data_IF_534404787249
#
_entry.id   IF_534404787249
#
_cell.length_a   1.000
_cell.length_b   1.000
_cell.length_c   1.000
_cell.angle_alpha   90.00
_cell.angle_beta   90.00
_cell.angle_gamma   90.00
#
_symmetry.space_group_name_H-M   'P 1'
#
loop_
_entity.id
_entity.type
_entity.pdbx_description
1 polymer ?
#
# COMPACT_ATOMS: atom_id res chain seq x y z
N UNK A 1 20.22 -13.82 -20.77
CA UNK A 1 19.29 -14.04 -19.83
C UNK A 1 18.07 -13.03 -19.74
N UNK A 2 17.28 -14.29 -19.77
CA UNK A 2 15.64 -13.63 -19.64
C UNK A 2 15.11 -12.92 -18.10
N UNK A 3 15.04 -11.45 -17.92
CA UNK A 3 15.19 -10.67 -17.29
C UNK A 3 13.53 -11.12 -16.01
N UNK A 4 13.91 -11.97 -14.53
CA UNK A 4 12.68 -12.50 -14.11
C UNK A 4 12.62 -11.13 -13.38
N UNK A 5 11.05 -10.66 -13.68
CA UNK A 5 10.76 -9.14 -12.81
C UNK A 5 10.42 -9.35 -11.79
N UNK A 6 9.76 -10.51 -11.32
CA UNK A 6 8.66 -10.90 -10.36
C UNK A 6 9.80 -11.10 -9.00
N UNK A 7 10.95 -11.70 -9.36
CA UNK A 7 12.22 -11.92 -8.35
C UNK A 7 12.64 -10.73 -8.03
N UNK A 8 13.06 -9.75 -8.74
CA UNK A 8 13.29 -8.20 -8.39
C UNK A 8 12.69 -7.49 -7.58
N UNK A 9 10.99 -7.74 -8.05
CA UNK A 9 9.90 -7.42 -7.20
C UNK A 9 10.09 -7.49 -6.15
N UNK A 10 10.53 -9.07 -5.24
CA UNK A 10 10.19 -9.32 -4.03
C UNK A 10 11.66 -9.18 -3.61
N UNK A 11 12.13 -8.90 -3.90
CA UNK A 11 13.29 -8.67 -3.21
C UNK A 11 13.55 -6.96 -2.52
N UNK A 12 12.75 -6.44 -3.91
CA UNK A 12 12.75 -5.00 -3.22
C UNK A 12 11.70 -4.89 -2.29
N UNK A 13 10.50 -5.73 -2.32
CA UNK A 13 9.37 -5.83 -1.04
C UNK A 13 10.07 -6.15 -0.04
N UNK A 14 11.15 -7.23 0.52
CA UNK A 14 11.52 -7.54 1.15
C UNK A 14 12.23 -6.74 1.79
N UNK A 15 13.46 -6.30 0.93
CA UNK A 15 13.96 -4.99 1.39
C UNK A 15 13.31 -3.62 2.21
N UNK A 16 12.11 -3.46 1.87
CA UNK A 16 11.48 -2.53 2.19
C UNK A 16 11.87 -1.39 1.19
N UNK A 17 11.66 -1.72 -0.05
CA UNK A 17 12.26 -0.35 -0.79
C UNK A 17 10.73 -0.16 -1.25
N UNK A 18 10.30 1.27 -1.90
CA UNK A 18 9.16 1.78 -2.70
C UNK A 18 9.90 1.51 -4.21
N UNK A 19 8.67 0.44 -4.74
CA UNK A 19 8.69 0.25 -6.05
C UNK A 19 7.35 0.13 -6.73
N UNK A 20 7.47 0.45 -8.01
CA UNK A 20 5.92 0.53 -8.88
C UNK A 20 6.41 -0.37 -10.13
N UNK A 21 5.35 -1.19 -10.42
CA UNK A 21 5.47 -2.30 -11.54
C UNK A 21 4.62 -1.87 -12.15
N UNK A 22 4.73 -1.42 -13.39
CA UNK A 22 3.92 -1.27 -14.84
C UNK A 22 3.90 -2.41 -15.99
N UNK A 23 2.44 -3.11 -16.35
CA UNK A 23 2.54 -3.88 -16.66
C UNK A 23 1.49 -3.13 -18.15
N UNK A 24 2.02 -3.94 -18.93
CA UNK A 24 0.86 -3.17 -20.46
C UNK A 24 -0.15 -4.28 -20.48
N UNK A 25 -0.99 -3.76 -20.63
CA UNK A 25 -2.54 -4.16 -20.68
C UNK A 25 -3.00 -4.05 -22.16
N UNK A 26 -2.72 -3.57 -23.09
CA UNK A 26 -3.16 -3.25 -24.45
C UNK A 26 -2.07 -2.51 -25.18
N UNK A 27 -1.90 -2.69 -26.69
CA UNK A 27 -0.94 -2.13 -26.99
C UNK A 27 -1.97 -2.45 -28.51
N UNK A 28 -1.31 -1.77 -29.56
CA UNK A 28 -1.42 -1.79 -30.97
C UNK A 28 -0.71 -3.49 -31.66
N UNK A 29 0.60 -3.10 -30.68
CA UNK A 29 1.20 -4.41 -30.98
C UNK A 29 1.02 -5.37 -30.04
N UNK A 30 0.87 -6.69 -30.75
CA UNK A 30 -0.30 -7.82 -29.10
C UNK A 30 1.22 -8.01 -28.52
N UNK A 31 2.36 -8.58 -28.80
CA UNK A 31 3.57 -9.14 -28.03
C UNK A 31 3.95 -7.83 -27.12
N UNK A 32 3.95 -6.85 -27.36
CA UNK A 32 4.17 -5.63 -26.15
C UNK A 32 2.78 -5.92 -24.79
N UNK A 33 1.70 -6.68 -24.72
CA UNK A 33 0.83 -7.20 -23.74
C UNK A 33 1.53 -8.18 -22.91
N UNK A 34 1.56 -7.90 -21.60
CA UNK A 34 2.37 -8.22 -20.81
C UNK A 34 3.50 -8.13 -20.09
N UNK A 35 4.21 -7.40 -21.00
CA UNK A 35 5.50 -7.05 -20.66
C UNK A 35 5.56 -5.44 -19.06
N UNK A 36 6.86 -5.77 -19.01
CA UNK A 36 6.87 -5.06 -17.66
C UNK A 36 7.85 -4.08 -17.73
N UNK A 37 7.62 -2.98 -16.74
CA UNK A 37 8.48 -2.40 -16.40
C UNK A 37 8.43 -1.85 -14.37
N UNK A 38 9.64 -2.41 -14.11
CA UNK A 38 9.95 -2.24 -12.78
C UNK A 38 10.70 -0.89 -12.44
N UNK A 39 10.14 -0.06 -11.77
CA UNK A 39 10.80 1.16 -11.07
C UNK A 39 11.16 1.43 -9.72
N UNK A 40 12.17 1.26 -9.33
CA UNK A 40 12.63 1.88 -8.42
C UNK A 40 12.50 3.45 -8.10
N UNK A 41 12.38 3.60 -6.81
CA UNK A 41 12.44 5.20 -6.24
C UNK A 41 13.80 6.33 -6.59
N UNK A 42 15.18 5.47 -6.86
CA UNK A 42 16.33 6.02 -7.37
C UNK A 42 15.79 6.55 -8.37
N UNK A 43 15.40 5.89 -9.19
CA UNK A 43 15.03 5.98 -10.99
C UNK A 43 15.65 5.03 -11.72
N UNK A 44 16.03 4.35 -10.96
CA UNK A 44 16.94 2.99 -11.56
C UNK A 44 15.38 2.12 -12.40
N UNK A 45 15.43 1.32 -13.39
CA UNK A 45 14.15 0.74 -13.46
C UNK A 45 14.98 -0.71 -14.39
N UNK A 46 13.92 -1.47 -14.51
CA UNK A 46 14.10 -3.15 -14.85
C UNK A 46 13.06 -2.97 -15.73
N UNK A 47 13.40 -3.67 -17.42
CA UNK A 47 12.22 -4.07 -17.94
C UNK A 47 12.30 -5.46 -18.76
N UNK A 48 11.30 -6.48 -19.06
CA UNK A 48 11.15 -7.23 -20.54
C UNK A 48 10.80 -6.58 -21.78
N UNK A 49 10.58 -5.57 -21.99
CA UNK A 49 10.69 -4.76 -23.18
C UNK A 49 11.36 -5.06 -24.23
N UNK A 50 11.20 -5.28 -25.63
CA UNK A 50 12.04 -5.63 -26.18
C UNK A 50 12.54 -3.95 -26.54
N UNK A 51 13.76 -4.33 -27.02
CA UNK A 51 14.99 -3.04 -26.88
C UNK A 51 14.28 -1.79 -27.40
N UNK A 52 13.62 -2.32 -28.56
CA UNK A 52 13.35 -1.39 -29.91
C UNK A 52 11.77 -0.99 -29.70
N UNK A 53 11.07 -1.63 -28.83
CA UNK A 53 9.60 -1.19 -28.64
C UNK A 53 9.07 -0.26 -28.27
N UNK A 54 9.82 0.63 -27.54
CA UNK A 54 9.73 2.11 -27.41
C UNK A 54 11.30 2.98 -27.38
N UNK A 55 10.94 4.02 -27.86
CA UNK A 55 11.98 5.46 -28.09
C UNK A 55 12.38 5.00 -27.04
N UNK A 56 13.67 6.51 -26.71
CA UNK A 56 13.93 6.65 -25.11
C UNK A 56 12.86 7.74 -24.52
N UNK A 57 12.26 8.72 -25.26
CA UNK A 57 11.44 9.69 -24.69
C UNK A 57 10.39 9.27 -24.27
N UNK A 58 9.61 7.89 -25.29
CA UNK A 58 8.65 6.88 -24.42
C UNK A 58 9.05 6.57 -23.21
N UNK A 59 9.95 5.74 -23.08
CA UNK A 59 10.91 5.14 -22.09
C UNK A 59 10.77 5.80 -20.81
N UNK A 60 11.37 7.28 -20.96
CA UNK A 60 11.54 8.41 -20.25
C UNK A 60 10.24 8.96 -19.60
N UNK A 61 8.68 8.85 -20.04
CA UNK A 61 7.89 8.95 -19.74
C UNK A 61 7.10 8.22 -18.95
N UNK A 62 7.48 6.84 -19.41
CA UNK A 62 6.57 5.31 -18.96
C UNK A 62 7.37 5.68 -17.63
N UNK A 63 8.77 5.49 -17.46
CA UNK A 63 9.53 5.85 -16.35
C UNK A 63 9.10 6.82 -15.15
N UNK A 64 8.64 7.89 -15.69
CA UNK A 64 8.42 9.14 -14.65
C UNK A 64 6.95 9.14 -14.28
N UNK A 65 6.10 8.20 -15.15
CA UNK A 65 4.81 8.22 -14.90
C UNK A 65 4.24 7.38 -14.15
N UNK A 66 5.46 5.97 -13.88
CA UNK A 66 5.72 5.07 -12.88
C UNK A 66 6.37 5.31 -11.91
N UNK A 67 6.87 5.89 -11.89
CA UNK A 67 7.81 6.80 -10.72
C UNK A 67 6.60 7.78 -10.01
N UNK A 68 5.96 8.97 -10.38
CA UNK A 68 5.06 9.25 -9.91
C UNK A 68 3.62 8.56 -9.33
N UNK A 69 3.81 6.94 -9.76
CA UNK A 69 2.62 6.32 -8.71
C UNK A 69 3.01 6.17 -7.32
N UNK A 70 4.51 6.24 -6.79
CA UNK A 70 4.99 6.15 -6.22
C UNK A 70 4.72 6.82 -4.55
N UNK A 71 4.87 8.35 -5.70
CA UNK A 71 4.06 9.56 -4.96
C UNK A 71 2.53 9.12 -4.55
N UNK A 72 1.54 8.79 -5.56
CA UNK A 72 0.21 8.19 -5.27
C UNK A 72 -0.17 7.38 -4.24
N UNK A 73 1.00 6.39 -4.45
CA UNK A 73 0.40 4.86 -3.70
C UNK A 73 -0.51 4.41 -4.41
N UNK A 74 -1.42 4.38 -5.41
CA UNK A 74 -2.94 4.46 -6.12
C UNK A 74 -2.31 3.57 -7.15
N UNK A 75 -2.98 2.13 -7.42
CA UNK A 75 -3.06 1.52 -8.94
C UNK A 75 -3.66 2.75 -9.68
N UNK A 76 -3.06 2.74 -10.85
CA UNK A 76 -3.13 4.08 -11.96
C UNK A 76 -3.64 3.07 -13.36
N UNK A 77 -4.18 3.48 -14.46
CA UNK A 77 -4.60 2.89 -15.58
C UNK A 77 -3.95 4.37 -16.52
N UNK A 78 -3.19 3.65 -17.34
CA UNK A 78 -2.58 4.83 -17.92
C UNK A 78 -2.44 5.03 -19.50
N UNK A 79 -2.57 5.74 -20.50
CA UNK A 79 -2.84 5.48 -21.99
C UNK A 79 -1.53 6.34 -22.62
N UNK A 80 -0.26 5.91 -23.19
CA UNK A 80 0.89 6.37 -23.83
C UNK A 80 0.69 6.55 -24.84
N UNK A 81 0.82 7.49 -25.92
CA UNK A 81 0.51 7.51 -26.76
C UNK A 81 1.87 7.35 -27.75
N UNK A 82 2.23 6.64 -28.41
CA UNK A 82 3.51 6.61 -29.13
C UNK A 82 3.56 7.35 -30.36
N UNK A 83 4.74 7.16 -30.39
CA UNK A 83 5.25 8.78 -32.08
C UNK A 83 5.60 7.27 -33.13
N UNK A 84 5.09 8.11 -34.49
CA UNK A 84 5.01 7.52 -35.69
C UNK A 84 4.01 6.10 -35.96
N UNK A 85 2.66 6.34 -35.96
CA UNK A 85 1.65 5.20 -36.28
C UNK A 85 1.87 4.12 -35.58
N UNK A 86 2.66 4.24 -34.30
CA UNK A 86 2.96 2.70 -33.55
C UNK A 86 1.74 3.00 -32.54
N UNK A 87 0.92 3.68 -33.02
CA UNK A 87 -0.69 3.66 -31.65
C UNK A 87 -0.34 4.12 -30.33
N UNK A 88 -1.11 3.54 -29.34
CA UNK A 88 -1.11 4.31 -28.30
C UNK A 88 -0.99 2.23 -27.54
N UNK A 89 -0.47 2.44 -25.96
CA UNK A 89 0.00 1.29 -25.08
C UNK A 89 -1.21 1.91 -23.67
N UNK A 90 -1.76 1.07 -23.39
CA UNK A 90 -2.22 0.95 -21.90
C UNK A 90 -1.42 0.31 -21.12
N UNK A 91 -1.27 0.74 -20.19
CA UNK A 91 -0.42 0.07 -18.89
C UNK A 91 -1.37 0.50 -17.30
N UNK A 92 -1.14 -0.50 -16.52
CA UNK A 92 -1.53 -0.50 -15.13
C UNK A 92 -0.10 -0.35 -14.32
N UNK A 93 -0.23 0.91 -13.71
CA UNK A 93 1.15 0.90 -12.50
C UNK A 93 0.01 0.70 -10.97
N UNK A 94 1.17 -0.28 -10.44
CA UNK A 94 0.86 -0.97 -9.13
C UNK A 94 2.13 -0.53 -8.39
N UNK A 95 2.09 0.58 -7.59
CA UNK A 95 3.15 0.65 -6.77
C UNK A 95 2.89 -0.62 -5.12
N UNK A 96 4.54 -0.51 -4.70
CA UNK A 96 4.41 -1.35 -3.56
C UNK A 96 5.35 -0.62 -2.77
N UNK A 97 4.65 -0.04 -2.01
CA UNK A 97 4.99 0.62 -0.66
C UNK A 97 5.47 -0.16 0.92
N UNK A 98 6.30 0.30 1.50
CA UNK A 98 6.59 -0.68 2.71
C UNK A 98 5.23 -0.59 3.73
N UNK A 99 5.11 -1.46 4.33
CA UNK A 99 3.97 -1.61 5.38
C UNK A 99 4.21 -0.66 6.21
N UNK A 100 2.69 0.00 6.43
CA UNK A 100 2.74 1.59 7.63
C UNK A 100 2.66 0.69 8.66
N UNK A 101 3.83 1.93 9.45
CA UNK A 101 4.10 1.55 10.99
C UNK A 101 3.44 2.80 11.62
N UNK A 102 2.52 2.62 12.72
CA UNK A 102 1.79 2.99 13.46
C UNK A 102 2.98 3.61 14.82
N UNK A 103 3.46 4.75 15.48
CA UNK A 103 4.39 4.59 15.75
C UNK A 103 3.30 5.79 17.16
N UNK A 104 3.66 4.87 18.21
CA UNK A 104 2.80 5.70 19.61
C UNK A 104 3.25 5.93 20.72
N UNK A 105 3.81 7.50 21.00
CA UNK A 105 4.46 7.77 21.91
C UNK A 105 4.01 8.27 23.31
N UNK A 106 3.92 7.17 24.03
CA UNK A 106 2.74 6.75 24.64
C UNK A 106 1.98 5.82 25.34
N UNK A 107 2.61 4.98 25.96
CA UNK A 107 1.40 3.80 26.09
C UNK A 107 0.75 4.02 27.76
N UNK A 108 0.35 4.81 27.90
CA UNK A 108 -0.83 5.17 28.69
C UNK A 108 -2.39 4.23 28.40
N UNK A 109 -3.32 5.14 28.96
CA UNK A 109 -4.87 4.54 28.92
C UNK A 109 -5.23 4.59 27.36
N UNK A 110 -4.63 5.88 27.05
CA UNK A 110 -5.09 6.44 25.63
C UNK A 110 -4.31 4.91 24.44
N UNK A 111 -2.93 4.93 24.25
CA UNK A 111 -1.95 4.23 23.81
C UNK A 111 -2.51 2.97 24.12
N UNK A 112 -3.06 2.24 25.43
CA UNK A 112 -3.09 1.17 25.40
C UNK A 112 -4.67 0.38 24.43
N UNK A 113 -5.73 1.81 24.56
CA UNK A 113 -6.36 1.36 23.87
C UNK A 113 -6.59 1.73 22.11
N UNK A 114 -5.47 2.32 22.29
CA UNK A 114 -5.07 2.40 20.21
C UNK A 114 -4.60 1.29 19.78
N UNK A 115 -3.78 0.78 20.73
CA UNK A 115 -3.07 -0.80 20.37
C UNK A 115 -4.02 -1.36 19.93
N UNK A 116 -4.94 -1.85 21.53
CA UNK A 116 -6.19 -2.88 20.93
C UNK A 116 -7.08 -2.84 19.44
N UNK A 117 -6.94 -1.65 18.97
CA UNK A 117 -7.79 -1.54 17.74
C UNK A 117 -6.98 -1.38 16.68
N UNK A 118 -5.39 -0.73 16.62
CA UNK A 118 -4.82 -0.81 15.94
C UNK A 118 -4.08 -2.11 15.06
N UNK A 119 -3.75 -3.44 15.98
CA UNK A 119 -3.13 -4.65 16.18
C UNK A 119 -4.37 -5.35 14.82
N UNK A 120 -5.86 -4.71 14.76
CA UNK A 120 -6.54 -4.87 13.92
C UNK A 120 -6.17 -4.48 12.33
N UNK A 121 -5.67 -3.64 12.28
CA UNK A 121 -5.29 -2.51 10.88
C UNK A 121 -4.63 -2.69 10.17
N UNK A 122 -3.61 -3.93 9.86
CA UNK A 122 -2.92 -3.71 9.30
C UNK A 122 -1.45 -3.13 9.05
N UNK A 123 -1.08 -2.03 10.61
CA UNK A 123 0.05 -1.45 11.15
C UNK A 123 1.17 -2.47 11.66
N UNK A 124 2.04 -1.87 11.35
CA UNK A 124 3.56 -2.41 12.43
C UNK A 124 3.54 -1.33 13.54
N UNK A 125 3.18 -1.95 14.51
CA UNK A 125 3.40 -1.57 15.46
C UNK A 125 4.35 -0.91 16.10
N UNK A 126 5.08 0.40 16.93
CA UNK A 126 6.10 0.01 17.80
C UNK A 126 5.11 1.56 18.90
N UNK A 127 5.68 0.42 20.07
CA UNK A 127 5.33 1.80 21.56
C UNK A 127 6.65 2.43 21.73
N UNK A 128 6.12 3.62 22.58
CA UNK A 128 7.63 4.52 22.79
C UNK A 128 6.81 5.45 24.19
N UNK A 129 7.47 4.78 25.29
CA UNK A 129 7.25 5.46 26.64
C UNK A 129 8.60 5.42 27.92
N UNK A 130 8.82 6.66 28.35
CA UNK A 130 10.00 7.05 29.11
C UNK A 130 9.85 6.14 30.75
N UNK A 131 8.32 5.60 31.08
CA UNK A 131 8.39 5.12 31.57
C UNK A 131 8.22 3.31 31.92
N UNK A 132 9.09 2.51 32.73
CA UNK A 132 8.96 1.01 32.43
C UNK A 132 7.48 0.32 32.57
N UNK A 133 6.20 0.79 33.16
CA UNK A 133 5.54 0.50 33.52
C UNK A 133 4.36 0.71 32.57
N UNK A 134 4.69 1.82 31.62
CA UNK A 134 3.64 1.74 30.39
C UNK A 134 4.75 1.83 28.89
N UNK A 135 5.96 1.08 29.16
CA UNK A 135 6.85 0.64 27.49
C UNK A 135 7.41 -1.39 28.03
N UNK A 136 6.25 -1.87 28.43
CA UNK A 136 6.76 -3.28 28.18
C UNK A 136 5.53 -4.35 27.35
N UNK A 137 6.48 -5.48 27.04
CA UNK A 137 5.60 -6.17 26.41
C UNK A 137 4.58 -7.01 27.31
N UNK A 138 4.51 -7.43 28.34
CA UNK A 138 2.98 -7.46 29.28
C UNK A 138 1.77 -6.62 28.42
N UNK A 139 1.77 -5.33 28.77
CA UNK A 139 0.99 -4.37 27.78
C UNK A 139 0.93 -4.46 26.42
N UNK A 140 1.67 -4.91 25.48
CA UNK A 140 2.18 -4.76 24.45
C UNK A 140 2.09 -6.26 23.75
N UNK A 141 1.61 -7.71 24.06
CA UNK A 141 1.94 -8.46 23.80
C UNK A 141 2.24 -8.84 22.30
N UNK A 142 1.80 -8.51 20.96
CA UNK A 142 1.55 -8.21 19.99
C UNK A 142 2.98 -7.56 19.07
N UNK A 143 3.45 -6.57 20.31
CA UNK A 143 4.43 -5.46 19.57
C UNK A 143 5.68 -6.07 19.66
N UNK A 144 6.68 -6.30 18.45
CA UNK A 144 7.80 -6.55 18.54
C UNK A 144 8.60 -5.79 19.13
N UNK A 145 8.43 -4.72 18.44
CA UNK A 145 9.30 -2.81 19.05
C UNK A 145 8.24 -2.22 20.41
N UNK A 146 8.95 -2.45 21.59
CA UNK A 146 8.20 -1.76 22.37
C UNK A 146 9.59 -1.23 23.41
N UNK A 147 10.04 0.39 22.86
CA UNK A 147 11.38 0.55 23.81
C UNK A 147 10.45 1.70 25.09
N UNK A 148 11.36 1.41 25.79
CA UNK A 148 11.37 2.28 27.11
C UNK A 148 12.41 3.55 26.96
N UNK A 149 12.38 4.37 27.12
CA UNK A 149 13.39 5.48 26.51
C UNK A 149 12.90 6.69 26.82
N UNK A 150 13.85 8.20 27.39
CA UNK A 150 13.59 9.10 27.51
C UNK A 150 12.70 9.74 26.24
N UNK A 151 12.32 10.33 26.09
CA UNK A 151 11.48 11.24 24.44
C UNK A 151 12.53 11.28 23.90
N UNK A 152 13.36 12.33 24.20
CA UNK A 152 14.28 13.20 23.80
C UNK A 152 15.72 12.07 23.42
N UNK A 153 15.38 10.96 22.93
CA UNK A 153 16.58 10.09 22.67
C UNK A 153 15.76 8.85 21.61
N UNK A 154 14.69 9.28 21.40
CA UNK A 154 14.23 8.27 20.41
C UNK A 154 14.40 8.53 18.92
N UNK A 155 15.22 9.54 18.72
CA UNK A 155 15.63 9.48 17.18
C UNK A 155 17.09 8.54 17.02
N UNK A 156 17.48 7.96 18.18
CA UNK A 156 18.59 6.90 18.37
C UNK A 156 17.79 5.28 18.22
N UNK A 157 16.83 5.72 18.55
CA UNK A 157 15.98 4.05 18.53
C UNK A 157 15.52 3.73 17.05
N UNK A 158 14.69 4.99 16.89
CA UNK A 158 13.73 5.05 15.26
C UNK A 158 14.28 6.12 14.36
N UNK A 159 14.70 5.62 13.10
CA UNK A 159 14.57 6.33 12.29
C UNK A 159 13.16 6.44 11.31
N UNK A 160 12.86 7.23 11.52
CA UNK A 160 11.45 7.94 10.97
C UNK A 160 11.03 8.06 9.38
N UNK A 161 10.35 7.78 8.75
CA UNK A 161 10.24 7.59 7.23
C UNK A 161 8.78 8.24 6.81
N UNK A 162 8.57 7.91 5.31
CA UNK A 162 7.51 8.21 4.74
C UNK A 162 6.41 7.29 5.05
N UNK A 163 6.71 5.85 5.66
CA UNK A 163 5.46 5.16 6.08
C UNK A 163 5.17 5.10 7.58
N UNK A 164 5.58 6.17 8.18
CA UNK A 164 5.61 6.64 9.49
C UNK A 164 3.88 7.14 9.46
N UNK A 165 3.37 6.17 10.83
CA UNK A 165 2.06 7.44 11.52
C UNK A 165 2.13 7.71 12.90
N UNK A 166 2.40 8.81 13.23
CA UNK A 166 3.28 9.40 14.84
C UNK A 166 1.47 9.58 15.52
N UNK A 167 1.40 8.96 16.90
CA UNK A 167 0.92 9.28 17.73
C UNK A 167 1.20 9.60 18.68
N UNK A 168 1.18 10.83 19.26
CA UNK A 168 1.89 11.71 20.63
C UNK A 168 0.81 11.33 21.22
N UNK A 169 0.56 10.85 22.49
CA UNK A 169 -0.38 10.53 23.39
C UNK A 169 0.15 10.45 24.70
N UNK A 170 1.06 11.16 25.30
CA UNK A 170 2.22 11.41 26.22
C UNK A 170 1.10 11.51 27.55
N UNK A 171 1.92 11.46 28.82
CA UNK A 171 1.43 11.77 30.11
C UNK A 171 0.84 13.69 30.24
N UNK A 172 1.39 14.23 29.31
CA UNK A 172 1.52 15.61 29.43
C UNK A 172 2.13 16.83 28.80
N UNK A 173 1.69 17.98 28.94
CA UNK A 173 2.21 19.03 28.06
C UNK A 173 3.98 19.07 27.53
N UNK A 174 4.63 19.23 28.66
CA UNK A 174 6.01 18.87 28.48
C UNK A 174 6.78 17.53 27.57
N UNK A 175 5.88 16.50 27.72
CA UNK A 175 6.66 15.84 26.89
C UNK A 175 5.99 15.61 25.95
N UNK A 176 5.02 16.13 25.59
CA UNK A 176 4.33 15.91 23.67
C UNK A 176 5.04 17.03 22.95
N UNK A 177 5.39 18.16 23.67
CA UNK A 177 6.60 18.95 23.02
C UNK A 177 7.95 18.46 22.99
N UNK A 178 8.39 17.68 23.81
CA UNK A 178 9.54 17.02 23.17
C UNK A 178 9.26 15.98 22.42
N UNK A 179 8.20 15.08 22.25
CA UNK A 179 7.82 14.16 21.32
C UNK A 179 7.88 14.90 20.04
N UNK A 180 7.55 15.99 19.75
CA UNK A 180 7.11 16.33 18.71
C UNK A 180 8.49 17.11 17.88
N UNK A 181 9.24 17.54 18.71
CA UNK A 181 10.64 17.94 18.14
C UNK A 181 11.31 17.08 17.93
N UNK A 182 10.92 15.71 17.99
CA UNK A 182 12.16 14.61 17.31
C UNK A 182 11.47 14.39 16.06
N UNK A 183 9.88 14.64 15.98
CA UNK A 183 9.65 13.98 15.02
C UNK A 183 9.30 15.65 13.55
N UNK A 184 9.37 16.46 14.07
CA UNK A 184 8.10 17.69 13.26
C UNK A 184 9.26 17.51 11.96
N UNK A 185 10.67 17.24 11.88
CA UNK A 185 11.36 17.77 10.74
C UNK A 185 10.99 16.52 10.01
N UNK A 186 10.58 15.29 10.30
CA UNK A 186 10.34 13.75 9.74
C UNK A 186 9.69 14.23 8.56
N UNK A 187 9.72 12.75 7.78
CA UNK A 187 8.45 13.25 6.24
C UNK A 187 7.49 11.82 6.63
N UNK A 188 7.45 11.73 8.20
CA UNK A 188 6.39 10.91 8.50
C UNK A 188 5.23 11.34 7.85
N UNK A 189 4.57 10.10 7.28
CA UNK A 189 3.11 10.18 6.34
C UNK A 189 2.16 11.25 6.96
N UNK A 190 2.33 10.89 8.64
CA UNK A 190 1.21 11.60 9.76
C UNK A 190 1.76 11.83 10.68
N UNK A 191 1.54 13.02 11.35
CA UNK A 191 1.85 13.19 12.81
C UNK A 191 0.58 14.12 13.33
N UNK A 192 0.09 13.53 14.45
CA UNK A 192 -0.83 13.71 15.74
C UNK A 192 -0.70 13.50 16.47
N UNK A 193 -0.77 15.13 17.34
CA UNK A 193 -0.65 14.76 18.60
C UNK A 193 -2.43 15.49 19.67
N UNK A 194 -2.14 14.50 20.82
CA UNK A 194 -3.23 15.21 21.63
C UNK A 194 -3.48 15.83 22.13
N UNK A 195 -4.39 17.11 22.70
CA UNK A 195 -4.60 17.71 23.55
C UNK A 195 -5.56 18.43 23.35
N UNK A 196 -6.44 19.12 24.28
CA UNK A 196 -7.41 20.35 24.29
C UNK A 196 -6.87 21.60 23.21
N UNK A 197 -7.88 22.11 22.52
CA UNK A 197 -7.46 23.52 22.23
C UNK A 197 -6.45 24.46 22.69
N UNK A 198 -6.72 24.71 23.66
CA UNK A 198 -6.16 25.30 24.49
C UNK A 198 -4.39 25.08 24.98
N UNK A 199 -4.67 23.53 24.64
CA UNK A 199 -3.22 23.27 25.25
C UNK A 199 -2.21 23.00 23.68
N UNK A 200 -2.96 22.92 22.99
CA UNK A 200 -2.41 22.78 21.36
C UNK A 200 -2.05 24.36 21.11
N UNK A 201 -3.07 25.11 21.16
CA UNK A 201 -2.57 26.65 20.74
C UNK A 201 -1.38 27.08 22.00
N UNK A 202 -1.04 26.89 22.98
CA UNK A 202 0.16 26.85 23.29
C UNK A 202 1.40 25.91 23.06
N UNK A 203 1.34 24.87 22.43
CA UNK A 203 2.59 24.77 22.06
C UNK A 203 2.80 25.02 20.80
N UNK A 204 1.69 25.36 19.82
CA UNK A 204 2.12 26.27 18.65
C UNK A 204 2.96 27.46 18.46
N UNK A 205 2.74 28.20 19.35
CA UNK A 205 3.21 29.41 19.94
C UNK A 205 4.69 29.22 20.39
N UNK A 206 4.57 28.39 21.52
CA UNK A 206 6.57 28.37 21.62
C UNK A 206 7.07 27.13 19.98
N UNK A 207 6.36 26.53 19.45
CA UNK A 207 6.82 26.38 18.13
C UNK A 207 7.58 27.72 17.42
N UNK A 208 6.27 28.32 17.03
CA UNK A 208 7.02 29.16 16.41
C UNK A 208 7.91 30.74 17.24
N UNK A 209 7.83 30.61 18.45
CA UNK A 209 9.22 31.31 19.11
C UNK A 209 10.37 30.48 18.92
N UNK A 210 10.28 29.20 18.51
CA UNK A 210 11.48 28.40 18.17
C UNK A 210 11.99 28.60 17.08
N UNK A 211 11.33 29.18 16.15
CA UNK A 211 11.83 29.21 14.84
C UNK A 211 11.27 28.06 13.36
N UNK A 212 10.56 26.94 14.55
CA UNK A 212 9.96 26.31 13.34
C UNK A 212 8.84 26.79 12.23
N UNK A 213 9.11 26.56 10.86
CA UNK A 213 8.26 27.04 9.96
C UNK A 213 7.06 26.89 9.66
N UNK A 214 6.12 27.54 9.01
CA UNK A 214 4.64 27.18 8.80
C UNK A 214 4.48 25.68 8.33
N UNK A 215 5.20 25.51 7.52
CA UNK A 215 5.12 24.38 6.79
C UNK A 215 5.15 22.99 7.95
N UNK A 216 6.17 23.11 8.88
CA UNK A 216 6.32 22.35 9.60
C UNK A 216 5.45 22.03 10.94
N UNK A 217 4.80 23.08 10.73
CA UNK A 217 3.77 22.90 11.95
C UNK A 217 2.51 22.64 11.37
N UNK A 218 2.12 23.34 10.28
CA UNK A 218 0.70 22.76 9.38
C UNK A 218 0.30 21.14 8.89
N UNK A 219 1.48 20.42 9.44
CA UNK A 219 1.71 19.22 9.25
C UNK A 219 1.04 18.41 10.35
N UNK A 220 0.95 19.12 11.16
CA UNK A 220 0.63 18.57 12.73
C UNK A 220 -1.01 18.55 12.57
N UNK A 221 -1.56 17.48 12.86
CA UNK A 221 -2.84 17.49 13.09
C UNK A 221 -3.22 17.10 14.97
N UNK A 222 -3.74 18.73 15.25
CA UNK A 222 -3.75 18.30 17.07
C UNK A 222 -4.89 19.91 17.07
N UNK A 223 -5.92 19.27 17.83
CA UNK A 223 -5.94 17.79 18.35
C UNK A 223 -6.39 16.87 17.18
N UNK A 224 -5.67 16.06 17.65
CA UNK A 224 -5.66 14.55 16.80
C UNK A 224 -6.79 13.91 17.15
N UNK A 225 -7.70 13.45 15.54
CA UNK A 225 -8.56 12.53 15.31
C UNK A 225 -9.75 13.36 15.13
N UNK A 226 -10.67 12.74 14.46
CA UNK A 226 -11.86 13.16 14.03
C UNK A 226 -13.23 14.13 15.37
N UNK A 227 -13.20 14.81 15.04
CA UNK A 227 -14.61 15.59 15.89
C UNK A 227 -16.01 14.63 15.62
N UNK A 228 -15.48 13.75 16.99
CA UNK A 228 -16.78 12.44 16.60
C UNK A 228 -17.56 12.72 18.62
N UNK A 229 -17.09 14.20 19.10
CA UNK A 229 -17.65 14.35 20.37
C UNK A 229 -17.03 12.90 21.85
N UNK A 230 -15.87 12.50 21.43
CA UNK A 230 -15.07 11.62 22.02
C UNK A 230 -14.73 11.86 23.74
N UNK A 231 -15.42 10.76 24.25
CA UNK A 231 -14.92 10.97 26.35
C UNK A 231 -13.84 10.35 26.79
N UNK A 232 -14.31 8.83 26.28
CA UNK A 232 -13.71 7.72 26.72
C UNK A 232 -12.40 7.34 26.25
N UNK A 233 -11.05 6.76 26.76
CA UNK A 233 -10.20 6.18 25.65
C UNK A 233 -10.37 5.87 24.66
N UNK A 234 -11.18 4.34 24.74
CA UNK A 234 -11.59 3.88 23.50
C UNK A 234 -12.26 4.62 22.29
N UNK A 235 -13.30 5.56 22.84
CA UNK A 235 -13.64 6.68 21.75
C UNK A 235 -12.67 7.24 21.12
N UNK A 236 -11.82 8.34 21.74
CA UNK A 236 -10.83 8.65 21.49
C UNK A 236 -9.74 7.98 20.73
N UNK A 237 -9.37 6.61 21.15
CA UNK A 237 -8.66 5.76 19.90
C UNK A 237 -9.42 5.53 18.97
N UNK A 238 -10.85 4.87 18.92
CA UNK A 238 -11.36 5.02 17.20
C UNK A 238 -11.40 6.44 16.47
N UNK A 239 -11.75 7.42 17.45
CA UNK A 239 -11.64 9.01 16.67
C UNK A 239 -10.46 9.46 15.87
N UNK A 240 -8.90 8.78 16.40
CA UNK A 240 -7.78 9.15 15.82
C UNK A 240 -7.44 8.22 14.83
N UNK A 241 -8.03 6.87 15.05
CA UNK A 241 -7.40 5.73 13.76
C UNK A 241 -8.55 6.19 13.05
N UNK A 242 -10.01 5.91 13.14
CA UNK A 242 -10.39 7.19 12.21
C UNK A 242 -9.80 7.91 11.20
N UNK A 243 -9.45 9.25 11.96
CA UNK A 243 -8.74 9.96 11.09
C UNK A 243 -7.20 9.84 10.45
N UNK A 244 -6.51 8.44 11.04
CA UNK A 244 -5.42 8.04 10.45
C UNK A 244 -5.75 6.98 9.56
N UNK A 245 -7.14 6.59 9.02
CA UNK A 245 -7.00 5.29 8.19
C UNK A 245 -8.11 6.37 7.03
N UNK A 246 -8.49 7.40 7.51
CA UNK A 246 -8.91 8.26 6.34
C UNK A 246 -8.28 9.51 5.96
N UNK A 247 -6.59 9.41 5.79
CA UNK A 247 -5.64 10.26 5.88
C UNK A 247 -4.89 9.00 4.92
N UNK A 248 -4.93 7.56 5.19
CA UNK A 248 -4.41 6.44 5.03
C UNK A 248 -5.33 5.76 3.25
N UNK A 249 -6.05 6.71 3.41
CA UNK A 249 -7.11 6.09 2.26
C UNK A 249 -7.27 7.55 1.19
N UNK A 250 -7.60 8.63 1.80
CA UNK A 250 -7.75 9.79 1.06
C UNK A 250 -6.50 10.65 0.92
N UNK A 251 -5.33 10.59 1.52
CA UNK A 251 -3.97 10.50 1.12
C UNK A 251 -3.69 9.72 0.07
N UNK A 252 -3.29 9.29 -0.82
CA UNK A 252 -2.09 8.33 -1.77
C UNK A 252 -2.77 6.80 -1.12
N UNK A 253 -3.88 6.21 -1.84
CA UNK A 253 -4.21 4.89 -1.84
C UNK A 253 -3.49 3.70 -2.18
N UNK A 254 -2.64 3.63 -1.48
CA UNK A 254 -1.80 2.39 -0.91
C UNK A 254 -2.25 1.04 -1.00
N UNK A 255 -2.28 0.13 -1.26
CA UNK A 255 -2.40 -0.94 -1.26
C UNK A 255 -1.14 -1.83 -0.24
N UNK A 256 -1.77 -2.31 1.11
CA UNK A 256 -0.97 -3.05 1.32
C UNK A 256 -1.31 -4.56 0.59
N UNK A 257 -0.14 -5.17 -0.21
CA UNK A 257 0.55 -6.43 -0.24
C UNK A 257 -0.47 -6.98 -0.75
N UNK A 258 -1.71 -7.12 -1.65
CA UNK A 258 -2.44 -7.62 -2.03
C UNK A 258 -1.95 -9.23 -3.09
N UNK A 259 -1.92 -10.09 -2.43
CA UNK A 259 -1.44 -11.21 -3.73
C UNK A 259 0.35 -11.03 -3.37
N UNK A 260 0.71 -11.02 -2.05
CA UNK A 260 2.44 -11.35 -1.88
C UNK A 260 2.50 -13.15 -1.86
N UNK A 261 1.32 -13.76 -2.00
CA UNK A 261 2.04 -15.37 -1.94
C UNK A 261 1.75 -15.99 -3.52
N UNK A 262 1.20 -14.68 -4.66
CA UNK A 262 1.15 -14.95 -5.93
C UNK A 262 2.87 -14.47 -6.50
N UNK A 263 3.34 -13.57 -5.35
CA UNK A 263 4.14 -13.14 -6.23
C UNK A 263 5.39 -14.02 -5.98
N UNK A 264 5.53 -14.21 -4.32
CA UNK A 264 6.51 -15.46 -3.82
C UNK A 264 6.37 -16.49 -4.98
N UNK A 265 5.41 -16.99 -5.36
CA UNK A 265 5.39 -17.99 -6.42
C UNK A 265 5.92 -17.89 -7.38
N UNK A 266 5.58 -17.07 -8.24
CA UNK A 266 5.87 -16.46 -9.69
C UNK A 266 7.66 -16.48 -9.01
N UNK A 267 8.34 -15.59 -8.37
CA UNK A 267 9.58 -15.42 -8.04
C UNK A 267 10.43 -16.63 -7.66
N UNK A 268 9.84 -17.91 -6.76
CA UNK A 268 10.80 -18.98 -6.70
C UNK A 268 10.25 -19.99 -7.47
N UNK A 269 9.21 -19.80 -8.90
CA UNK A 269 8.53 -20.83 -9.68
C UNK A 269 9.98 -20.73 -10.81
N UNK A 270 11.01 -22.28 -10.25
CA UNK A 270 12.07 -22.44 -11.56
C UNK A 270 11.69 -23.66 -12.11
N UNK A 271 10.06 -23.83 -12.51
CA UNK A 271 9.58 -25.40 -12.65
C UNK A 271 8.76 -25.36 -14.10
N UNK A 272 10.18 -25.85 -14.80
CA UNK A 272 9.77 -26.78 -16.26
C UNK A 272 8.80 -26.00 -16.98
N UNK A 273 8.91 -26.42 -18.38
CA UNK A 273 8.16 -25.71 -19.56
C UNK A 273 6.48 -25.80 -19.48
N UNK A 274 6.19 -25.51 -18.47
CA UNK A 274 4.86 -25.21 -17.77
C UNK A 274 3.98 -24.06 -17.64
N UNK A 275 3.46 -23.41 -18.46
CA UNK A 275 2.76 -22.15 -18.74
C UNK A 275 1.67 -22.05 -17.50
N UNK A 276 2.43 -20.76 -16.24
CA UNK A 276 1.45 -20.51 -15.45
C UNK A 276 0.43 -19.25 -16.15
N UNK A 277 -0.81 -18.80 -15.34
CA UNK A 277 -1.10 -17.75 -15.48
C UNK A 277 -1.85 -16.51 -14.20
N UNK A 278 -1.49 -15.58 -14.20
CA UNK A 278 -1.57 -14.64 -13.40
C UNK A 278 -2.74 -13.56 -13.94
N UNK A 279 -3.43 -13.36 -12.96
CA UNK A 279 -4.66 -12.52 -13.07
C UNK A 279 -4.43 -11.50 -11.75
N UNK A 280 -4.40 -10.43 -12.43
CA UNK A 280 -4.61 -9.12 -11.84
C UNK A 280 -5.68 -8.46 -12.15
N UNK A 281 -6.24 -7.97 -10.59
CA UNK A 281 -7.67 -7.16 -10.67
C UNK A 281 -6.82 -5.52 -11.11
N UNK A 282 -7.01 -4.75 -12.14
CA UNK A 282 -6.34 -3.87 -12.47
C UNK A 282 -7.12 -2.37 -12.86
N UNK A 283 -8.77 -2.74 -12.26
CA UNK A 283 -9.73 -1.86 -11.88
C UNK A 283 -11.22 -1.93 -10.83
N UNK A 284 -11.17 -1.55 -10.62
CA UNK A 284 -12.73 -1.76 -9.82
C UNK A 284 -13.98 -0.77 -9.96
N UNK A 285 -15.20 -0.60 -10.06
CA UNK A 285 -16.15 0.13 -9.33
C UNK A 285 -17.28 -0.33 -8.41
N UNK A 286 -17.65 0.18 -8.43
CA UNK A 286 -18.93 -0.16 -6.97
C UNK A 286 -18.63 -1.12 -5.90
N UNK A 287 -19.28 -1.73 -5.27
CA UNK A 287 -18.92 -2.49 -4.10
C UNK A 287 -18.49 -3.97 -5.00
N UNK A 288 -17.61 -4.27 -4.29
CA UNK A 288 -16.26 -5.46 -5.42
C UNK A 288 -15.49 -5.72 -3.86
N UNK A 289 -15.44 -7.73 -3.90
CA UNK A 289 -14.81 -7.99 -2.79
C UNK A 289 -13.56 -7.99 -2.45
N UNK A 290 -12.86 -7.79 -3.56
CA UNK A 290 -11.37 -7.60 -3.61
C UNK A 290 -11.21 -6.35 -4.36
N UNK A 291 -9.86 -5.43 -4.61
CA UNK A 291 -9.74 -3.97 -5.01
C UNK A 291 -8.77 -4.15 -6.00
N UNK A 292 -8.55 -3.17 -6.72
CA UNK A 292 -7.35 -3.32 -7.72
C UNK A 292 -5.98 -3.61 -7.14
N UNK A 293 -5.09 -4.57 -7.77
CA UNK A 293 -3.80 -4.76 -6.96
C UNK A 293 -4.11 -6.18 -6.37
N UNK A 294 -5.21 -6.81 -6.25
CA UNK A 294 -5.53 -7.93 -5.84
C UNK A 294 -5.08 -9.00 -6.93
N UNK A 295 -4.15 -10.30 -6.86
CA UNK A 295 -3.65 -11.20 -7.76
C UNK A 295 -3.94 -12.53 -7.40
N UNK A 296 -4.13 -13.42 -8.47
CA UNK A 296 -3.98 -14.61 -8.47
C UNK A 296 -3.51 -15.65 -9.50
N UNK A 297 -2.84 -16.48 -8.98
CA UNK A 297 -1.59 -17.21 -9.69
C UNK A 297 -2.78 -18.81 -9.93
N UNK A 298 -3.10 -19.37 -11.50
CA UNK A 298 -3.50 -20.55 -11.44
C UNK A 298 -2.54 -21.26 -12.40
N UNK A 299 -2.35 -22.98 -11.91
CA UNK A 299 -1.71 -23.43 -12.04
C UNK A 299 -2.33 -24.39 -13.50
N UNK A 300 -1.36 -25.25 -14.48
CA UNK A 300 -1.92 -26.59 -15.45
C UNK A 300 -3.39 -26.93 -14.82
N UNK A 301 -2.98 -27.58 -13.28
CA UNK A 301 -4.17 -28.41 -12.83
C UNK A 301 -4.99 -27.89 -12.05
N UNK A 302 -5.31 -26.35 -12.27
CA UNK A 302 -6.32 -25.88 -12.03
C UNK A 302 -6.35 -25.11 -10.45
N UNK A 303 -5.50 -25.77 -9.92
CA UNK A 303 -5.39 -25.26 -8.66
C UNK A 303 -4.78 -23.88 -8.84
N UNK A 304 -5.08 -22.58 -7.11
CA UNK A 304 -4.92 -21.10 -7.31
C UNK A 304 -4.33 -20.70 -5.76
N UNK A 305 -3.68 -20.10 -6.27
CA UNK A 305 -2.27 -19.23 -5.13
C UNK A 305 -2.62 -17.72 -5.31
N UNK A 306 -3.69 -17.15 -3.96
CA UNK A 306 -3.64 -15.97 -4.22
C UNK A 306 -5.20 -16.31 -4.55
N UNK A 307 -6.39 -14.72 -4.09
CA UNK A 307 -7.20 -14.37 -4.72
C UNK A 307 -8.18 -13.54 -5.07
N UNK A 308 -8.48 -13.20 -6.15
CA UNK A 308 -9.31 -11.67 -6.72
C UNK A 308 -11.09 -11.72 -5.69
N UNK A 309 -10.99 -12.54 -5.07
CA UNK A 309 -12.38 -12.47 -4.07
C UNK A 309 -13.27 -13.55 -4.31
N UNK A 310 -13.25 -14.45 -4.91
CA UNK A 310 -13.80 -15.86 -4.75
C UNK A 310 -15.52 -15.98 -5.33
N UNK A 311 -15.95 -16.57 -5.40
CA UNK A 311 -17.37 -16.94 -5.96
C UNK A 311 -17.31 -16.71 -7.89
N UNK A 312 -18.52 -16.30 -7.64
CA UNK A 312 -18.73 -16.77 -9.48
C UNK A 312 -17.17 -16.09 -10.07
N UNK A 313 -17.23 -14.96 -10.60
CA UNK A 313 -16.38 -14.20 -10.65
C UNK A 313 -14.92 -14.59 -11.17
N UNK A 314 -14.73 -15.09 -9.97
CA UNK A 314 -13.42 -15.64 -9.52
C UNK A 314 -13.17 -17.14 -10.41
N UNK A 315 -14.13 -17.90 -10.41
CA UNK A 315 -14.29 -19.06 -10.96
C UNK A 315 -14.26 -19.05 -12.73
N UNK A 316 -15.51 -17.64 -13.05
CA UNK A 316 -14.83 -17.52 -14.61
C UNK A 316 -13.51 -16.89 -14.93
N UNK A 317 -13.05 -16.36 -13.83
CA UNK A 317 -11.23 -15.78 -14.58
C UNK A 317 -10.72 -16.82 -14.69
N UNK A 318 -10.95 -17.99 -13.30
CA UNK A 318 -10.33 -19.25 -13.15
C UNK A 318 -10.25 -20.05 -14.72
N UNK A 319 -11.56 -20.38 -15.32
CA UNK A 319 -11.82 -20.48 -16.74
C UNK A 319 -10.72 -19.99 -18.01
N UNK A 320 -11.09 -18.81 -17.89
CA UNK A 320 -9.78 -18.26 -19.10
C UNK A 320 -8.36 -18.20 -18.76
N UNK A 321 -7.99 -18.29 -17.61
CA UNK A 321 -6.84 -18.32 -17.17
C UNK A 321 -6.17 -19.94 -17.87
N UNK A 322 -6.65 -20.91 -17.12
CA UNK A 322 -6.93 -22.82 -18.32
C UNK A 322 -6.70 -22.49 -19.62
N UNK A 323 -7.85 -21.46 -20.29
CA UNK A 323 -7.99 -21.10 -21.82
C UNK A 323 -6.55 -20.68 -22.27
N UNK A 324 -6.04 -19.64 -21.52
CA UNK A 324 -4.55 -19.21 -21.95
C UNK A 324 -3.16 -20.23 -21.44
N UNK A 325 -3.70 -20.84 -20.22
CA UNK A 325 -2.05 -21.86 -20.02
C UNK A 325 -2.20 -22.63 -21.27
N UNK A 326 -3.44 -23.53 -21.56
CA UNK A 326 -3.58 -24.50 -23.10
C UNK A 326 -3.57 -23.85 -24.43
N UNK A 327 -2.93 -22.22 -24.46
CA UNK A 327 -3.24 -21.81 -25.63
C UNK A 327 -4.30 -21.33 -26.67
N UNK A 328 -5.63 -21.63 -25.62
CA UNK A 328 -6.85 -20.76 -26.74
C UNK A 328 -7.14 -19.59 -26.46
N UNK A 329 -6.77 -19.19 -26.04
CA UNK A 329 -6.51 -17.54 -25.47
C UNK A 329 -5.00 -17.07 -25.74
N UNK A 330 -4.75 -15.90 -25.85
CA UNK A 330 -3.63 -15.07 -25.58
C UNK A 330 -3.95 -14.12 -24.38
N UNK A 331 -3.02 -13.11 -23.49
CA UNK A 331 -3.86 -12.09 -22.60
C UNK A 331 -4.72 -11.32 -23.03
N UNK A 332 -5.87 -11.11 -21.78
CA UNK A 332 -6.71 -10.70 -22.03
C UNK A 332 -7.12 -9.78 -20.52
N UNK A 333 -8.05 -8.57 -20.94
CA UNK A 333 -8.45 -8.01 -19.61
C UNK A 333 -10.02 -8.61 -19.69
N UNK A 334 -10.76 -8.73 -18.43
CA UNK A 334 -12.26 -9.06 -18.80
C UNK A 334 -12.33 -8.46 -17.79
N UNK A 335 -13.65 -8.12 -18.31
CA UNK A 335 -14.48 -7.63 -17.20
C UNK A 335 -15.91 -8.19 -16.49
N UNK A 336 -15.82 -8.72 -14.91
CA UNK A 336 -16.76 -9.50 -14.38
C UNK A 336 -17.35 -8.09 -13.51
N UNK A 337 -18.82 -7.85 -14.08
CA UNK A 337 -19.98 -8.01 -14.20
C UNK A 337 -20.85 -8.68 -12.42
N UNK A 338 -20.52 -8.05 -11.52
CA UNK A 338 -21.15 -8.86 -10.31
C UNK A 338 -22.50 -8.29 -10.30
N UNK A 339 -23.14 -8.66 -11.02
CA UNK A 339 -25.01 -8.74 -11.33
C UNK A 339 -25.61 -9.31 -10.23
N UNK A 340 -26.77 -9.42 -10.05
CA UNK A 340 -27.68 -9.62 -9.10
C UNK A 340 -28.24 -10.76 -8.56
N UNK A 341 -28.42 -11.32 -9.95
CA UNK A 341 -29.16 -12.13 -10.84
C UNK A 341 -29.04 -13.89 -10.70
N UNK A 342 -27.53 -13.89 -10.00
CA UNK A 342 -27.84 -15.48 -9.63
C UNK A 342 -26.77 -15.48 -8.00
N UNK A 343 -26.93 -14.80 -7.25
CA UNK A 343 -26.36 -14.80 -5.90
C UNK A 343 -27.03 -14.73 -4.94
N UNK A 344 -28.72 -14.47 -5.24
CA UNK A 344 -29.81 -14.42 -4.11
C UNK A 344 -29.97 -15.58 -2.84
N UNK A 345 -29.25 -16.70 -3.27
CA UNK A 345 -29.83 -17.95 -2.07
C UNK A 345 -28.62 -17.90 -1.07
N UNK A 346 -27.68 -17.25 -1.13
CA UNK A 346 -26.60 -16.64 -0.01
C UNK A 346 -26.34 -15.58 0.29
N UNK A 347 -27.22 -14.38 -0.06
CA UNK A 347 -27.14 -13.18 0.57
C UNK A 347 -26.05 -12.50 0.66
N UNK A 348 -24.53 -12.55 0.38
CA UNK A 348 -23.87 -11.72 -0.27
C UNK A 348 -23.71 -10.85 -1.36
N UNK A 349 -24.59 -9.89 -2.20
CA UNK A 349 -24.26 -9.56 -3.24
C UNK A 349 -23.34 -8.31 -3.16
N UNK A 350 -22.41 -8.00 -4.06
CA UNK A 350 -21.37 -7.16 -3.92
C UNK A 350 -21.90 -6.68 -5.41
N UNK A 351 -22.54 -5.64 -5.76
CA UNK A 351 -23.07 -4.97 -7.11
C UNK A 351 -21.70 -3.97 -7.54
N UNK A 352 -21.02 -4.45 -7.78
CA UNK A 352 -19.67 -3.52 -8.34
C UNK A 352 -19.50 -4.34 -10.01
N UNK A 353 -18.41 -3.96 -10.50
CA UNK A 353 -17.71 -4.35 -11.36
C UNK A 353 -15.90 -4.20 -11.47
N UNK A 354 -15.56 -5.41 -11.67
CA UNK A 354 -14.06 -5.65 -11.51
C UNK A 354 -13.53 -5.82 -12.99
N UNK A 355 -12.46 -5.36 -13.16
CA UNK A 355 -11.36 -5.50 -14.43
C UNK A 355 -10.57 -6.08 -13.97
N UNK A 356 -10.06 -7.28 -15.14
CA UNK A 356 -9.14 -8.50 -14.37
C UNK A 356 -8.51 -8.58 -15.87
N UNK A 357 -7.08 -8.15 -15.32
CA UNK A 357 -6.23 -8.31 -16.41
C UNK A 357 -5.44 -9.53 -16.31
N UNK A 358 -6.04 -11.03 -17.54
CA UNK A 358 -5.19 -12.43 -17.58
C UNK A 358 -4.00 -12.69 -18.32
N UNK A 359 -2.64 -12.76 -18.30
CA UNK A 359 -1.82 -12.95 -18.72
C UNK A 359 -1.22 -14.33 -18.52
N UNK A 360 -0.56 -14.95 -19.49
CA UNK A 360 1.01 -16.54 -18.89
C UNK A 360 1.67 -15.83 -18.96
N UNK A 361 2.30 -16.53 -18.18
CA UNK A 361 3.76 -16.94 -17.38
C UNK A 361 4.16 -17.58 -17.56
N UNK A 362 5.31 -18.03 -19.24
CA UNK A 362 6.34 -18.20 -19.03
C UNK A 362 7.62 -18.23 -17.97
N UNK A 363 7.61 -19.16 -17.20
CA UNK A 363 9.37 -18.72 -16.29
C UNK A 363 10.21 -19.23 -16.25
#
# INVERSE_FOLDING_TARGET
MTVNIFKELLTSVEAKERVALSTITKASDSKLVGNKLLVKDNGNYLTNLPTDALSNDELDKLTDYTSSSLESGQIENLDLELEESKGSIEFVVEPYLPNPRLILFGGGHVGQSLYEFAKKLDFKLIVVDDRPSFANQKLFPEVKRVICTAFENVSAEIEINEADYIVIATRGHQHDYTCLKQVIKSKAKYIGMLGSKRRVYSIFNRLKEEDYSGNEIDQINAPIGLDIGSETPEEIGISILAEIIKIRRTGDQSNTLIGEEAIELLADYQGGHDTLALATIIDTSGSTPRKAGSKMVVLPDGRTVGTIGGGCGEAEVRQKALDIINGQLDSLVHTNKLSNDVAAEEGMVCGGRMEVFIEAIQV
#
